data_IF_001302324231
#
_entry.id   IF_001302324231
#
_cell.length_a   1.000
_cell.length_b   1.000
_cell.length_c   1.000
_cell.angle_alpha   90.00
_cell.angle_beta   90.00
_cell.angle_gamma   90.00
#
_symmetry.space_group_name_H-M   'P 1'
#
loop_
_entity.id
_entity.type
_entity.pdbx_description
1 polymer ?
#
# COMPACT_ATOMS: atom_id res chain seq x y z
N UNK A 1 -54.05 8.92 11.89
CA UNK A 1 -53.00 9.05 10.65
C UNK A 1 -54.09 8.58 9.41
N UNK A 2 -54.06 8.98 8.55
CA UNK A 2 -55.06 8.60 7.63
C UNK A 2 -54.35 7.48 6.77
N UNK A 3 -55.32 6.47 6.53
CA UNK A 3 -54.42 5.34 5.10
C UNK A 3 -53.49 5.86 4.40
N UNK A 4 -54.49 6.68 3.77
CA UNK A 4 -53.64 7.56 3.02
C UNK A 4 -52.32 8.33 3.46
N UNK A 5 -52.07 9.17 4.35
CA UNK A 5 -50.89 9.19 5.21
C UNK A 5 -49.86 8.17 5.31
N UNK A 6 -50.32 7.03 5.89
CA UNK A 6 -49.91 5.68 6.18
C UNK A 6 -48.60 5.08 4.65
N UNK A 7 -49.68 4.90 3.57
CA UNK A 7 -49.04 5.03 2.20
C UNK A 7 -47.82 5.79 1.65
N UNK A 8 -48.02 7.06 1.92
CA UNK A 8 -47.58 8.35 1.25
C UNK A 8 -46.38 8.35 2.16
N UNK A 9 -46.09 8.06 3.86
CA UNK A 9 -44.82 8.08 4.30
C UNK A 9 -44.21 6.95 4.21
N UNK A 10 -44.74 5.66 4.10
CA UNK A 10 -44.25 4.35 3.66
C UNK A 10 -43.22 4.60 2.35
N UNK A 11 -44.24 4.83 1.67
CA UNK A 11 -43.76 5.27 0.11
C UNK A 11 -42.23 6.17 0.03
N UNK A 12 -41.95 7.02 0.93
CA UNK A 12 -41.42 8.08 0.75
C UNK A 12 -39.93 7.66 1.47
N UNK A 13 -40.28 6.71 2.78
CA UNK A 13 -39.21 5.87 3.71
C UNK A 13 -38.68 4.67 2.65
N UNK A 14 -39.69 4.26 2.23
CA UNK A 14 -38.96 2.90 1.17
C UNK A 14 -37.69 3.83 0.06
N UNK A 15 -38.33 5.03 -0.70
CA UNK A 15 -37.53 5.46 -1.76
C UNK A 15 -36.10 6.20 -1.38
N UNK A 16 -36.48 6.68 0.09
CA UNK A 16 -35.16 6.93 1.32
C UNK A 16 -33.91 6.03 1.14
N UNK A 17 -34.97 4.74 1.38
CA UNK A 17 -33.81 3.38 2.15
C UNK A 17 -33.50 3.06 1.07
N UNK A 18 -33.60 2.84 -0.30
CA UNK A 18 -33.33 2.90 -1.73
C UNK A 18 -31.92 3.00 -2.33
N UNK A 19 -32.31 4.84 -2.42
CA UNK A 19 -31.33 6.04 -2.23
C UNK A 19 -30.05 5.58 -1.43
N UNK A 20 -30.75 5.39 -0.04
CA UNK A 20 -29.27 4.90 1.02
C UNK A 20 -28.30 3.74 0.62
N UNK A 21 -29.19 2.49 0.38
CA UNK A 21 -28.30 1.72 -0.01
C UNK A 21 -27.86 1.76 -1.48
N UNK A 22 -27.65 1.93 -2.34
CA UNK A 22 -27.22 2.46 -3.61
C UNK A 22 -25.91 3.74 -3.18
N UNK A 23 -25.93 4.80 -2.04
CA UNK A 23 -25.41 5.28 -1.83
C UNK A 23 -23.97 4.44 -1.19
N UNK A 24 -24.22 3.74 -0.23
CA UNK A 24 -23.41 2.74 0.61
C UNK A 24 -22.78 1.82 -0.05
N UNK A 25 -23.44 1.12 -0.97
CA UNK A 25 -22.53 0.31 -1.83
C UNK A 25 -21.86 1.18 -2.45
N UNK A 26 -21.60 2.31 -3.35
CA UNK A 26 -20.99 3.03 -3.89
C UNK A 26 -19.80 3.64 -2.62
N UNK A 27 -20.23 3.95 -2.15
CA UNK A 27 -18.81 4.52 -0.73
C UNK A 27 -18.50 2.95 0.05
N UNK A 28 -18.62 2.12 -0.14
CA UNK A 28 -17.95 0.75 -0.09
C UNK A 28 -17.27 0.35 -1.02
N UNK A 29 -17.30 0.52 -1.99
CA UNK A 29 -16.79 -0.23 -3.30
C UNK A 29 -15.83 0.56 -3.49
N UNK A 30 -15.77 2.48 -3.44
CA UNK A 30 -15.00 3.41 -3.21
C UNK A 30 -13.57 3.10 -2.35
N UNK A 31 -14.33 2.62 -1.18
CA UNK A 31 -13.15 2.22 -0.04
C UNK A 31 -12.76 0.95 -0.05
N UNK A 32 -13.17 0.40 -0.55
CA UNK A 32 -12.55 -1.31 -1.14
C UNK A 32 -11.51 -1.48 -2.07
N UNK A 33 -11.77 -0.43 -3.01
CA UNK A 33 -10.74 -0.30 -4.24
C UNK A 33 -9.43 -0.35 -4.15
N UNK A 34 -8.96 0.17 -3.43
CA UNK A 34 -7.48 0.24 -2.99
C UNK A 34 -7.33 -0.78 -2.75
N UNK A 35 -7.68 -2.01 -2.02
CA UNK A 35 -7.55 -2.98 -0.66
C UNK A 35 -7.76 -3.98 -1.58
N UNK A 36 -8.43 -4.02 -2.73
CA UNK A 36 -8.88 -5.26 -3.92
C UNK A 36 -7.48 -4.97 -4.46
N UNK A 37 -6.97 -3.86 -5.07
CA UNK A 37 -5.88 -3.63 -6.22
C UNK A 37 -4.65 -4.00 -5.55
N UNK A 38 -4.45 -3.96 -4.10
CA UNK A 38 -3.38 -3.95 -3.42
C UNK A 38 -3.24 -5.64 -3.34
N UNK A 39 -4.53 -6.06 -2.89
CA UNK A 39 -4.66 -7.72 -3.16
C UNK A 39 -4.50 -8.48 -4.56
N UNK A 40 -4.36 -8.07 -5.35
CA UNK A 40 -4.83 -8.05 -7.08
C UNK A 40 -3.22 -8.57 -7.38
N UNK A 41 -2.28 -7.09 -6.82
CA UNK A 41 -0.94 -7.06 -7.41
C UNK A 41 -0.15 -8.03 -6.31
N UNK A 42 -0.16 -8.38 -5.33
CA UNK A 42 0.20 -9.27 -4.36
C UNK A 42 -0.24 -11.03 -5.29
N UNK A 43 -0.96 -11.37 -5.80
CA UNK A 43 -1.16 -12.37 -6.14
C UNK A 43 -1.16 -12.53 -7.53
N UNK A 44 -0.85 -11.49 -8.29
CA UNK A 44 0.00 -11.45 -9.54
C UNK A 44 1.48 -12.18 -9.53
N UNK A 45 2.05 -11.35 -8.27
CA UNK A 45 3.37 -11.49 -8.11
C UNK A 45 3.57 -12.98 -7.45
N UNK A 46 2.86 -13.82 -7.29
CA UNK A 46 2.93 -14.91 -6.01
C UNK A 46 2.70 -15.61 -7.59
N UNK A 47 1.66 -15.78 -8.12
CA UNK A 47 0.92 -16.91 -9.40
C UNK A 47 2.53 -16.36 -9.88
N UNK A 48 3.25 -15.57 -10.89
CA UNK A 48 4.62 -15.55 -11.35
C UNK A 48 5.58 -16.20 -10.48
N UNK A 49 5.77 -16.38 -9.51
CA UNK A 49 6.73 -16.98 -8.67
C UNK A 49 6.04 -18.42 -8.80
N UNK A 50 5.35 -19.07 -8.59
CA UNK A 50 4.04 -20.47 -8.78
C UNK A 50 4.76 -20.56 -10.22
N UNK A 51 4.68 -20.06 -11.03
CA UNK A 51 4.60 -20.68 -12.69
C UNK A 51 6.23 -20.96 -12.71
N UNK A 52 7.07 -19.99 -12.01
CA UNK A 52 8.49 -20.14 -12.53
C UNK A 52 9.11 -21.76 -11.87
N UNK A 53 8.33 -21.97 -10.22
CA UNK A 53 8.63 -22.78 -10.02
C UNK A 53 7.90 -24.44 -10.67
N UNK A 54 7.12 -24.04 -11.27
CA UNK A 54 6.53 -25.34 -12.02
C UNK A 54 6.98 -25.56 -12.89
N UNK A 55 7.80 -24.38 -13.85
CA UNK A 55 8.43 -24.55 -15.22
C UNK A 55 10.21 -25.16 -14.44
N UNK A 56 10.00 -25.73 -13.52
CA UNK A 56 11.58 -25.66 -12.75
C UNK A 56 12.61 -24.79 -13.30
N UNK A 57 12.43 -23.59 -12.89
CA UNK A 57 13.03 -22.45 -12.87
C UNK A 57 13.34 -22.71 -11.58
N UNK A 58 14.84 -21.83 -11.66
CA UNK A 58 15.44 -21.73 -10.07
C UNK A 58 14.46 -20.12 -9.72
N UNK A 59 14.50 -20.39 -8.26
CA UNK A 59 13.50 -18.99 -8.20
C UNK A 59 14.93 -17.70 -7.55
N UNK A 60 15.12 -16.43 -8.51
CA UNK A 60 16.11 -15.66 -8.71
C UNK A 60 16.25 -14.72 -7.32
N UNK A 61 17.19 -14.24 -6.90
CA UNK A 61 16.85 -13.81 -5.97
C UNK A 61 16.38 -12.26 -5.88
N UNK A 62 16.48 -11.67 -7.26
CA UNK A 62 15.82 -10.40 -7.64
C UNK A 62 13.97 -10.77 -7.45
N UNK A 63 13.60 -12.39 -7.29
CA UNK A 63 11.99 -11.90 -7.83
C UNK A 63 12.14 -12.66 -5.90
N UNK A 64 12.98 -12.74 -5.12
CA UNK A 64 12.37 -12.95 -3.42
C UNK A 64 12.37 -11.50 -2.92
N UNK A 65 13.28 -10.39 -3.43
CA UNK A 65 13.80 -9.73 -3.54
C UNK A 65 12.26 -8.84 -3.62
N UNK A 66 11.73 -8.87 -4.47
CA UNK A 66 10.41 -8.30 -5.50
C UNK A 66 9.50 -8.63 -4.65
N UNK A 67 9.20 -9.87 -3.76
CA UNK A 67 8.07 -10.99 -3.05
C UNK A 67 8.38 -10.02 -1.38
N UNK A 68 9.49 -9.73 -1.32
CA UNK A 68 9.50 -9.16 0.07
C UNK A 68 9.26 -7.80 -0.07
N UNK A 69 9.37 -7.01 -1.32
CA UNK A 69 9.09 -5.39 -1.31
C UNK A 69 7.76 -4.88 -1.70
N UNK A 70 6.95 -6.25 -2.05
CA UNK A 70 5.34 -5.89 -2.40
C UNK A 70 4.84 -6.19 -0.73
N UNK A 71 5.22 -7.95 -0.37
CA UNK A 71 5.25 -7.64 1.09
C UNK A 71 5.01 -6.33 2.06
N UNK A 72 6.12 -5.63 1.78
CA UNK A 72 6.67 -4.90 2.74
C UNK A 72 5.62 -3.73 2.76
N UNK A 73 5.61 -3.01 1.74
CA UNK A 73 4.50 -2.58 0.79
C UNK A 73 2.81 -2.42 1.40
N UNK A 74 2.56 -3.80 1.08
CA UNK A 74 1.30 -3.96 1.88
C UNK A 74 1.11 -4.32 2.92
N UNK A 75 2.07 -4.50 3.89
CA UNK A 75 2.14 -4.79 5.32
C UNK A 75 2.23 -3.18 5.44
N UNK A 76 2.89 -2.18 5.00
CA UNK A 76 3.27 -0.69 5.84
C UNK A 76 1.93 -0.29 5.01
N UNK A 77 1.30 -0.27 4.49
CA UNK A 77 -0.54 0.12 4.19
C UNK A 77 -1.33 -0.20 4.79
N UNK A 78 -1.10 -1.76 4.97
CA UNK A 78 -2.22 -2.23 6.05
C UNK A 78 -1.86 -1.58 7.65
N UNK A 79 -0.76 -1.63 7.50
CA UNK A 79 0.01 -0.87 9.27
C UNK A 79 -0.61 0.73 9.03
N UNK A 80 -0.23 1.55 8.07
CA UNK A 80 -0.87 2.86 8.21
C UNK A 80 -2.28 2.88 8.27
N UNK A 81 -3.18 1.37 7.48
CA UNK A 81 -4.32 1.85 7.70
C UNK A 81 -4.99 0.72 8.97
N UNK A 82 -4.32 0.82 9.96
CA UNK A 82 -3.69 0.00 11.66
C UNK A 82 -5.54 -0.87 11.50
N UNK A 83 -5.13 -1.50 11.87
CA UNK A 83 -6.67 -2.64 11.98
C UNK A 83 -7.45 -1.88 12.71
N UNK A 84 -6.95 -1.07 14.01
CA UNK A 84 -7.93 -0.66 14.92
C UNK A 84 -8.59 0.59 14.38
N UNK A 85 -7.76 1.34 13.63
CA UNK A 85 -8.25 2.67 12.75
C UNK A 85 -9.53 2.67 11.84
N UNK A 86 -8.92 1.02 10.92
CA UNK A 86 -9.58 1.12 9.78
C UNK A 86 -11.16 0.23 10.49
N UNK A 87 -11.30 -0.58 11.20
CA UNK A 87 -12.24 -1.10 12.19
C UNK A 87 -12.96 0.35 12.93
N UNK A 88 -12.57 1.03 13.53
CA UNK A 88 -13.07 2.74 13.96
C UNK A 88 -13.64 3.34 12.94
N UNK A 89 -13.16 3.25 11.59
CA UNK A 89 -13.52 4.47 10.38
C UNK A 89 -15.23 3.29 9.85
N UNK A 90 -14.64 1.79 9.30
CA UNK A 90 -15.80 1.30 9.47
C UNK A 90 -17.14 1.63 10.84
N UNK A 91 -16.74 1.57 11.80
CA UNK A 91 -18.15 1.35 12.68
C UNK A 91 -18.45 3.15 12.69
N UNK A 92 -17.55 3.74 12.81
CA UNK A 92 -18.20 5.70 12.23
C UNK A 92 -19.03 5.67 11.52
N UNK A 93 -18.23 5.49 10.20
CA UNK A 93 -19.31 5.37 9.01
C UNK A 93 -20.28 4.53 8.54
N UNK A 94 -19.95 3.07 8.72
CA UNK A 94 -20.77 2.09 8.68
C UNK A 94 -22.14 2.02 9.53
N UNK A 95 -21.73 2.11 10.80
CA UNK A 95 -22.32 2.27 12.51
C UNK A 95 -23.80 2.98 11.95
N UNK A 96 -23.56 4.15 11.93
CA UNK A 96 -24.06 5.51 11.74
C UNK A 96 -25.26 4.92 10.99
N UNK A 97 -24.75 4.64 9.69
CA UNK A 97 -25.80 4.03 8.40
C UNK A 97 -26.55 2.72 8.90
N UNK A 98 -26.09 1.79 9.02
CA UNK A 98 -26.89 0.98 9.38
C UNK A 98 -27.25 0.94 10.82
N UNK A 99 -27.40 2.01 11.79
CA UNK A 99 -28.52 2.36 12.69
C UNK A 99 -29.52 3.26 12.63
N UNK A 100 -29.17 4.20 11.17
CA UNK A 100 -30.12 4.77 10.27
C UNK A 100 -31.29 3.70 9.07
N UNK A 101 -30.32 2.68 8.90
CA UNK A 101 -31.36 1.83 8.06
C UNK A 101 -32.72 0.65 8.80
N UNK A 102 -31.80 0.06 10.08
CA UNK A 102 -32.38 -0.30 10.80
C UNK A 102 -33.58 0.50 11.73
N UNK A 103 -33.11 1.70 11.73
CA UNK A 103 -34.28 2.46 12.73
C UNK A 103 -35.61 2.94 11.67
N UNK A 104 -35.09 3.30 9.68
CA UNK A 104 -36.39 3.35 8.88
C UNK A 104 -36.92 1.71 8.92
N UNK A 105 -36.80 0.50 9.06
CA UNK A 105 -37.03 -0.25 8.87
C UNK A 105 -38.15 -0.65 10.10
N UNK A 106 -37.32 -0.79 11.39
CA UNK A 106 -38.92 -0.28 12.01
C UNK A 106 -39.56 0.47 12.44
N UNK A 107 -39.71 1.87 12.02
CA UNK A 107 -40.51 2.72 11.88
C UNK A 107 -41.54 2.38 11.06
N UNK A 108 -41.24 2.09 9.41
CA UNK A 108 -41.98 1.28 8.34
C UNK A 108 -42.85 -0.21 9.09
N UNK A 109 -42.29 -1.04 9.68
CA UNK A 109 -42.53 -2.06 10.26
C UNK A 109 -44.22 -1.69 11.27
N UNK A 110 -43.65 -0.27 12.59
CA UNK A 110 -44.71 0.02 12.95
C UNK A 110 -45.54 0.36 12.52
N UNK A 111 -45.71 1.60 11.56
CA UNK A 111 -46.50 1.98 10.58
C UNK A 111 -47.62 1.03 9.92
N UNK A 112 -47.15 -0.18 9.37
CA UNK A 112 -47.72 -1.27 8.75
C UNK A 112 -48.35 -2.18 9.73
N UNK A 113 -47.79 -2.48 10.97
CA UNK A 113 -48.47 -2.77 12.05
C UNK A 113 -49.55 -2.05 12.82
N UNK A 114 -49.47 -1.03 12.78
CA UNK A 114 -50.73 0.44 13.11
C UNK A 114 -51.94 0.03 11.96
N UNK A 115 -51.54 0.08 10.68
CA UNK A 115 -52.11 0.14 9.53
C UNK A 115 -53.29 -1.14 9.67
N UNK A 116 -52.43 -2.18 10.06
CA UNK A 116 -53.46 -3.44 9.80
C UNK A 116 -54.41 -3.72 10.90
N UNK A 117 -54.01 -2.74 12.41
CA UNK A 117 -55.05 -3.08 13.46
C UNK A 117 -56.09 -2.00 13.39
N UNK A 118 -57.45 -2.66 13.29
CA UNK A 118 -58.76 -1.84 12.94
C UNK A 118 -59.04 -0.91 14.23
N UNK A 119 -57.93 -0.23 14.84
CA UNK A 119 -58.17 0.67 15.65
C UNK A 119 -58.51 1.95 15.04
N UNK A 120 -59.41 2.57 15.05
CA UNK A 120 -60.18 3.49 14.26
C UNK A 120 -59.45 5.32 14.76
N UNK A 121 -59.17 5.38 15.88
CA UNK A 121 -58.30 6.41 16.07
C UNK A 121 -56.63 7.08 16.19
N UNK A 122 -56.57 8.34 15.44
CA UNK A 122 -55.57 8.11 14.55
C UNK A 122 -54.74 8.56 16.00
N UNK A 123 -53.66 8.01 15.73
CA UNK A 123 -52.04 8.25 16.74
C UNK A 123 -51.83 9.45 16.01
N UNK A 124 -51.20 10.26 17.24
CA UNK A 124 -50.44 11.48 16.90
C UNK A 124 -49.22 11.18 17.36
N UNK A 125 -48.28 10.14 17.86
CA UNK A 125 -47.54 9.80 18.49
C UNK A 125 -46.63 9.16 17.25
N UNK A 126 -47.53 8.05 16.57
CA UNK A 126 -46.93 7.49 15.32
C UNK A 126 -46.52 8.19 14.15
N UNK A 127 -47.15 9.64 14.04
CA UNK A 127 -46.96 10.35 12.96
C UNK A 127 -46.14 11.34 12.61
N UNK A 128 -45.38 11.94 14.68
CA UNK A 128 -44.35 12.65 15.16
C UNK A 128 -43.22 11.93 14.89
N UNK A 129 -43.14 10.50 15.11
CA UNK A 129 -42.27 9.87 15.17
C UNK A 129 -42.03 9.09 13.48
N UNK A 130 -42.69 9.12 12.79
CA UNK A 130 -42.27 8.95 11.39
C UNK A 130 -41.77 10.26 10.41
N UNK A 131 -42.26 11.37 10.46
CA UNK A 131 -42.00 12.47 10.66
C UNK A 131 -40.26 12.55 11.02
N UNK A 132 -40.12 12.63 12.38
CA UNK A 132 -38.85 12.80 12.68
C UNK A 132 -37.62 12.30 11.93
N UNK A 133 -37.63 10.80 11.69
CA UNK A 133 -37.41 10.29 11.81
C UNK A 133 -36.93 10.19 9.93
N UNK A 134 -38.19 10.11 9.20
CA UNK A 134 -37.70 10.82 8.01
C UNK A 134 -37.18 11.82 7.81
N UNK A 135 -37.27 12.88 8.61
CA UNK A 135 -36.57 14.13 8.54
C UNK A 135 -35.38 13.90 9.04
N UNK A 136 -34.84 13.38 9.81
CA UNK A 136 -33.35 13.00 10.08
C UNK A 136 -32.84 11.83 8.98
N UNK A 137 -33.38 11.71 8.25
CA UNK A 137 -32.27 10.17 7.58
C UNK A 137 -32.58 11.38 6.50
N UNK A 138 -33.49 11.89 5.48
CA UNK A 138 -33.25 13.03 4.86
C UNK A 138 -32.08 14.18 5.19
N UNK A 139 -32.22 14.25 5.81
CA UNK A 139 -30.92 14.96 6.48
C UNK A 139 -29.54 14.69 6.97
N UNK A 140 -29.75 13.43 7.34
CA UNK A 140 -28.15 12.65 7.04
C UNK A 140 -27.56 12.10 5.90
N UNK A 141 -28.34 11.92 4.72
CA UNK A 141 -28.45 11.91 3.02
C UNK A 141 -27.27 12.92 2.95
N UNK A 142 -28.16 14.29 2.92
CA UNK A 142 -27.88 15.44 2.62
C UNK A 142 -26.17 15.81 3.00
N UNK A 143 -26.10 15.25 4.32
CA UNK A 143 -24.88 15.62 4.65
C UNK A 143 -23.80 14.66 4.71
N UNK A 144 -24.38 13.37 4.39
CA UNK A 144 -23.42 12.07 3.99
C UNK A 144 -23.12 12.64 2.44
N UNK A 145 -23.72 13.50 1.46
CA UNK A 145 -23.58 13.58 -0.31
C UNK A 145 -22.45 14.76 0.25
N UNK A 146 -22.70 15.26 1.12
CA UNK A 146 -21.84 16.68 1.10
C UNK A 146 -20.27 16.92 1.90
N UNK A 147 -20.00 15.59 2.82
CA UNK A 147 -18.82 15.08 2.87
C UNK A 147 -18.61 14.55 2.11
N UNK A 148 -19.32 13.57 1.04
CA UNK A 148 -18.68 12.97 0.27
C UNK A 148 -18.08 13.27 -0.34
N UNK A 149 -18.41 14.49 -1.31
CA UNK A 149 -17.67 15.12 -1.79
C UNK A 149 -16.43 16.72 -1.44
N UNK A 150 -16.94 16.92 -0.34
CA UNK A 150 -15.40 17.55 0.66
C UNK A 150 -14.63 16.02 0.72
N UNK A 151 -14.63 15.68 1.27
CA UNK A 151 -13.74 14.50 1.50
C UNK A 151 -13.11 14.05 -0.02
N UNK A 152 -14.02 13.99 -1.26
CA UNK A 152 -12.99 13.72 -2.17
C UNK A 152 -11.87 14.84 -2.45
N UNK A 153 -12.42 16.19 -2.34
CA UNK A 153 -11.55 17.28 -2.52
C UNK A 153 -10.43 17.45 -2.00
N UNK A 154 -10.81 17.41 -0.71
CA UNK A 154 -9.66 17.63 0.57
C UNK A 154 -8.41 16.13 0.43
N UNK A 155 -9.14 14.97 0.32
CA UNK A 155 -7.88 14.00 0.12
C UNK A 155 -7.24 14.22 -1.59
N UNK A 156 -7.89 14.49 -2.01
CA UNK A 156 -7.17 14.82 -3.39
C UNK A 156 -6.06 15.76 -3.65
N UNK A 157 -5.91 16.59 -2.81
CA UNK A 157 -5.40 17.88 -1.94
C UNK A 157 -3.82 17.54 -1.49
N UNK A 158 -4.25 16.47 -0.28
CA UNK A 158 -3.64 15.76 0.60
C UNK A 158 -2.57 14.98 0.18
N UNK A 159 -2.60 13.90 -1.19
CA UNK A 159 -2.26 13.12 -1.47
C UNK A 159 -1.22 13.17 -2.69
N UNK A 160 -1.49 14.21 -2.69
CA UNK A 160 -0.96 15.63 -4.08
C UNK A 160 0.20 16.00 -2.98
N UNK A 161 0.85 16.34 -1.56
CA UNK A 161 1.18 17.59 -1.16
C UNK A 161 1.97 16.01 -0.24
N UNK A 162 1.39 14.71 -0.15
CA UNK A 162 2.48 13.46 0.81
C UNK A 162 3.25 12.78 -0.49
N UNK A 163 3.04 13.00 -1.68
CA UNK A 163 3.24 12.16 -2.86
C UNK A 163 5.21 12.78 -2.67
N UNK A 164 4.61 14.64 -2.87
CA UNK A 164 5.90 15.41 -2.38
C UNK A 164 6.99 15.14 -1.43
N UNK A 165 6.82 14.72 -0.32
CA UNK A 165 7.07 14.38 0.68
C UNK A 165 7.74 13.06 0.46
N UNK A 166 7.03 12.35 0.55
CA UNK A 166 7.45 10.45 0.11
C UNK A 166 8.74 10.59 -1.01
N UNK A 167 8.78 11.12 -1.75
CA UNK A 167 9.90 11.18 -2.81
C UNK A 167 10.84 11.85 -2.38
N UNK A 168 11.48 12.50 -1.32
CA UNK A 168 12.16 13.75 -0.72
C UNK A 168 12.52 12.38 0.61
N UNK A 169 11.65 11.69 1.09
CA UNK A 169 12.24 10.67 2.16
C UNK A 169 12.50 9.48 1.63
N UNK A 170 12.20 8.96 0.64
CA UNK A 170 12.27 7.63 -0.41
C UNK A 170 13.74 7.92 -0.81
N UNK A 171 14.18 9.19 -1.33
CA UNK A 171 15.48 9.51 -1.64
C UNK A 171 16.52 9.27 -0.27
N UNK A 172 16.05 9.42 0.85
CA UNK A 172 16.90 9.29 1.83
C UNK A 172 17.40 7.63 2.37
N UNK A 173 15.59 7.22 2.16
CA UNK A 173 16.26 5.63 2.43
C UNK A 173 16.71 4.88 1.87
N UNK A 174 16.96 5.57 0.37
CA UNK A 174 17.40 4.52 -0.81
C UNK A 174 18.97 4.51 -0.42
N UNK A 175 19.20 5.88 0.14
CA UNK A 175 20.92 6.27 0.42
C UNK A 175 21.34 5.38 1.80
N UNK A 176 20.68 5.37 2.93
CA UNK A 176 21.03 3.98 3.58
C UNK A 176 21.02 2.77 3.26
N UNK A 177 19.76 2.24 2.62
CA UNK A 177 19.61 0.74 2.09
C UNK A 177 21.17 0.35 1.04
N UNK A 178 21.36 1.48 0.36
CA UNK A 178 22.88 1.79 -0.53
C UNK A 178 23.38 1.39 0.16
N UNK A 179 24.36 2.43 0.99
CA UNK A 179 25.39 2.43 2.05
C UNK A 179 25.00 1.01 3.03
N UNK A 180 24.27 0.34 3.57
CA UNK A 180 24.20 -0.89 3.99
C UNK A 180 24.90 -1.98 2.90
N UNK A 181 24.17 -1.59 2.40
CA UNK A 181 24.23 -2.51 1.20
C UNK A 181 25.96 -2.65 0.46
N UNK A 182 26.61 -1.87 0.64
CA UNK A 182 28.32 -1.74 0.31
C UNK A 182 28.21 -2.07 1.03
N UNK A 183 28.29 -1.42 2.80
CA UNK A 183 28.98 -2.07 4.00
C UNK A 183 29.01 -3.78 3.82
N UNK A 184 28.01 -4.51 3.26
CA UNK A 184 27.69 -5.96 3.13
C UNK A 184 28.15 -6.23 2.39
N UNK A 185 28.53 -5.79 1.19
CA UNK A 185 30.01 -6.37 0.12
C UNK A 185 31.42 -6.08 0.68
N UNK A 186 31.75 -5.44 1.64
CA UNK A 186 32.75 -5.22 1.87
C UNK A 186 32.67 -6.10 3.16
N UNK A 187 31.90 -6.38 3.66
CA UNK A 187 32.10 -7.11 4.97
C UNK A 187 32.58 -8.65 4.55
N UNK A 188 31.64 -8.93 3.01
CA UNK A 188 31.75 -10.38 2.93
C UNK A 188 32.86 -10.52 1.83
N UNK A 189 33.07 -9.45 1.45
CA UNK A 189 34.63 -9.73 0.33
C UNK A 189 35.96 -9.82 1.35
N UNK A 190 35.67 -9.77 2.58
CA UNK A 190 37.18 -10.40 3.26
C UNK A 190 37.00 -11.99 3.78
N UNK A 191 36.52 -12.88 3.18
CA UNK A 191 36.53 -14.28 3.26
C UNK A 191 36.98 -14.81 1.85
N UNK A 192 36.69 -14.07 0.80
CA UNK A 192 37.53 -14.64 -0.50
C UNK A 192 38.67 -14.17 -0.53
N UNK A 193 39.15 -13.17 0.22
CA UNK A 193 40.49 -12.45 -0.31
C UNK A 193 41.65 -13.85 -0.59
N UNK A 194 41.40 -15.27 -0.64
CA UNK A 194 42.32 -16.20 -0.98
C UNK A 194 42.25 -16.58 -1.92
N UNK A 195 41.39 -15.98 -3.05
CA UNK A 195 41.44 -17.01 -4.60
C UNK A 195 41.45 -16.27 -5.46
N UNK A 196 41.53 -14.91 -5.53
CA UNK A 196 40.92 -13.73 -6.87
C UNK A 196 42.76 -14.43 -7.46
N UNK A 197 42.58 -14.95 -8.59
CA UNK A 197 43.98 -15.31 -9.82
C UNK A 197 44.26 -14.08 -10.34
N UNK A 198 43.55 -12.97 -10.21
CA UNK A 198 43.81 -11.51 -10.73
C UNK A 198 45.26 -10.77 -9.81
N UNK A 199 44.95 -11.33 -8.50
CA UNK A 199 45.70 -10.94 -7.41
C UNK A 199 46.98 -10.97 -7.76
N UNK A 200 47.38 -12.53 -8.02
CA UNK A 200 48.53 -13.65 -8.25
C UNK A 200 49.15 -12.58 -9.90
N UNK A 201 48.53 -11.86 -10.64
CA UNK A 201 48.80 -11.19 -11.97
C UNK A 201 49.64 -10.21 -11.28
N UNK A 202 48.73 -9.24 -10.86
CA UNK A 202 48.58 -7.85 -10.22
C UNK A 202 50.47 -8.14 -9.60
N UNK A 203 50.52 -9.00 -8.56
CA UNK A 203 51.65 -8.74 -7.86
C UNK A 203 53.29 -9.16 -9.06
N UNK A 204 52.52 -10.49 -9.53
CA UNK A 204 53.97 -10.98 -10.68
C UNK A 204 54.26 -9.07 -11.48
N UNK A 205 52.91 -8.64 -11.51
CA UNK A 205 52.99 -7.66 -12.53
C UNK A 205 53.63 -6.00 -11.98
N UNK A 206 53.52 -6.59 -10.90
CA UNK A 206 54.61 -5.12 -9.71
C UNK A 206 55.52 -5.31 -9.89
N UNK A 207 56.24 -6.56 -9.67
CA UNK A 207 57.47 -7.01 -9.02
C UNK A 207 58.04 -7.23 -10.54
N UNK A 208 57.47 -7.31 -11.81
CA UNK A 208 58.55 -7.04 -13.03
C UNK A 208 58.51 -5.51 -13.55
N UNK A 209 57.83 -4.82 -12.81
CA UNK A 209 57.70 -3.25 -13.57
C UNK A 209 58.70 -2.28 -13.18
N UNK A 210 59.53 -2.88 -12.02
CA UNK A 210 60.28 -1.58 -11.01
C UNK A 210 59.38 -0.56 -10.57
N UNK A 211 60.15 0.57 -10.72
CA UNK A 211 59.62 1.83 -10.80
C UNK A 211 58.77 2.42 -11.90
N UNK A 212 58.24 1.70 -12.91
CA UNK A 212 56.97 1.81 -13.69
C UNK A 212 55.82 2.39 -12.34
N UNK A 213 55.28 3.52 -12.87
CA UNK A 213 54.07 4.40 -12.65
C UNK A 213 53.06 3.21 -12.31
N UNK A 214 52.19 3.39 -11.49
CA UNK A 214 51.14 2.25 -10.95
C UNK A 214 50.03 2.09 -11.69
N UNK A 215 49.90 3.49 -12.71
CA UNK A 215 48.58 3.77 -13.70
C UNK A 215 49.13 3.05 -14.83
N UNK A 216 50.20 3.11 -15.54
CA UNK A 216 50.80 2.53 -16.41
C UNK A 216 50.44 0.91 -16.66
N UNK A 217 51.28 0.34 -15.50
CA UNK A 217 50.69 -0.94 -14.90
C UNK A 217 49.59 -1.60 -15.23
N UNK A 218 48.92 -0.75 -14.71
CA UNK A 218 46.68 -1.05 -14.67
C UNK A 218 46.70 -0.69 -15.97
N UNK A 219 47.03 0.35 -16.72
CA UNK A 219 46.21 0.52 -17.74
C UNK A 219 46.58 -0.91 -18.86
N UNK A 220 47.98 -1.54 -18.79
CA UNK A 220 48.51 -2.41 -19.81
C UNK A 220 47.67 -3.66 -19.23
N UNK A 221 47.26 -3.74 -17.98
CA UNK A 221 46.96 -4.91 -17.62
C UNK A 221 45.24 -4.95 -17.91
N UNK A 222 44.68 -3.61 -17.98
CA UNK A 222 43.22 -3.80 -18.18
C UNK A 222 43.27 -3.91 -20.25
N UNK A 223 44.02 -3.62 -20.90
CA UNK A 223 44.52 -3.77 -21.88
C UNK A 223 44.75 -5.37 -22.35
N UNK A 224 45.35 -6.03 -21.50
CA UNK A 224 46.09 -7.60 -21.49
C UNK A 224 44.80 -8.71 -20.84
N UNK A 225 44.17 -8.12 -19.65
CA UNK A 225 43.08 -9.16 -19.14
C UNK A 225 41.92 -8.66 -18.94
N UNK A 226 41.82 -7.34 -19.54
CA UNK A 226 39.93 -6.97 -19.61
C UNK A 226 40.12 -6.20 -18.35
N UNK A 227 39.00 -5.57 -18.40
CA UNK A 227 38.33 -4.72 -16.97
C UNK A 227 38.49 -3.01 -17.14
N UNK A 228 38.41 -2.98 -15.98
CA UNK A 228 38.59 -1.23 -16.08
C UNK A 228 40.26 -0.81 -15.28
N UNK A 229 40.89 -0.07 -15.95
CA UNK A 229 42.25 0.40 -15.22
C UNK A 229 42.55 0.90 -13.87
N UNK A 230 41.13 1.23 -13.22
CA UNK A 230 40.54 1.38 -11.59
C UNK A 230 40.84 0.18 -11.03
N UNK A 231 39.74 -0.78 -11.32
CA UNK A 231 40.17 -2.04 -10.77
C UNK A 231 41.43 -2.79 -11.07
N UNK A 232 42.17 -2.54 -11.92
CA UNK A 232 43.51 -2.93 -11.83
C UNK A 232 44.15 -2.07 -10.88
N UNK A 233 44.61 -0.74 -10.76
CA UNK A 233 44.83 -0.06 -9.74
C UNK A 233 44.58 -0.22 -8.17
N UNK A 234 43.34 -0.74 -7.99
CA UNK A 234 42.77 -1.28 -6.90
C UNK A 234 43.61 -2.89 -6.57
N UNK A 235 43.51 -3.69 -7.23
CA UNK A 235 44.32 -4.69 -6.96
C UNK A 235 46.12 -4.43 -6.67
N UNK A 236 46.45 -4.00 -7.23
CA UNK A 236 48.12 -3.03 -7.98
C UNK A 236 48.13 -2.85 -6.01
N UNK A 237 47.50 -2.05 -5.33
CA UNK A 237 47.48 -1.27 -4.41
C UNK A 237 47.61 -2.38 -3.04
N UNK A 238 46.25 -3.36 -3.70
CA UNK A 238 46.26 -4.60 -2.56
C UNK A 238 47.51 -5.81 -2.61
N UNK A 239 48.07 -6.42 -3.87
CA UNK A 239 49.17 -6.61 -4.04
C UNK A 239 50.18 -6.15 -3.16
N UNK A 240 50.25 -4.53 -2.88
CA UNK A 240 51.46 -4.03 -2.60
C UNK A 240 51.02 -4.16 -1.04
N UNK A 241 50.09 -4.06 -0.64
CA UNK A 241 50.03 -4.25 0.47
C UNK A 241 50.22 -5.30 1.44
N UNK A 242 49.97 -6.11 0.80
CA UNK A 242 50.14 -7.55 1.17
C UNK A 242 51.69 -8.60 0.88
N UNK A 243 52.58 -7.94 -0.29
CA UNK A 243 53.69 -7.83 -0.18
C UNK A 243 54.82 -7.87 1.66
N UNK A 244 55.18 -8.51 1.99
CA UNK A 244 55.93 -8.34 3.09
C UNK A 244 58.05 -7.38 2.74
N UNK A 245 57.63 -6.45 3.86
CA UNK A 245 58.90 -5.73 3.32
C UNK A 245 59.94 -6.32 3.11
N UNK A 246 60.64 -6.31 2.05
CA UNK A 246 61.74 -7.06 2.28
C UNK A 246 63.04 -6.27 2.27
#
# INVERSE_FOLDING_TARGET
>A
MSDDYAAITTSIMLAVLVIATMQAERLLKAWYAPLVEARKRWWAVEDEIAAHLRAGREVTHDDLARLRDVRAQAACRANEMGALSNLLKIICVGGPWLLLCLQIVSTVVYVLRWAATPDPDPSPALARLAFYTTTASVVALIASLTISTLARGFLSGFTFNRRKKDHLTQGTQLYELYQQLHEYETSLGTDDAEGDPRLHTATAALSAAGDTPRHHIAASLAQQHGGSTRTWERLLNQASQNSPPG
#
